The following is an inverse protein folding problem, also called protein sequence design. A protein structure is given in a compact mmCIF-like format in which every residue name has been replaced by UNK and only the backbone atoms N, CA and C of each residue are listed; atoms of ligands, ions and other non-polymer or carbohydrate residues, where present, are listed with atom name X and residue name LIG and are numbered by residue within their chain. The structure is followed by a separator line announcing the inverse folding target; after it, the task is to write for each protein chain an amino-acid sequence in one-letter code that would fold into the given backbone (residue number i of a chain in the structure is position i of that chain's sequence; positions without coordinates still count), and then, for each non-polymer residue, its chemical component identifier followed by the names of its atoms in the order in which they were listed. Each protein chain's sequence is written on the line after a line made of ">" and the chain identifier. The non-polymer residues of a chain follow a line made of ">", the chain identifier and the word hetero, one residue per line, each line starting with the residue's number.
data_IF_564171198055
#
_entry.id   IF_564171198055
#
_cell.length_a   1.000
_cell.length_b   1.000
_cell.length_c   1.000
_cell.angle_alpha   90.00
_cell.angle_beta   90.00
_cell.angle_gamma   90.00
#
_symmetry.space_group_name_H-M   'P 1'
#
loop_
_entity.id
_entity.type
_entity.pdbx_description
1 polymer ?
#
# COMPACT_ATOMS: atom_id res chain seq x y z
N UNK A 1 86.45 -8.59 -12.18
CA UNK A 1 85.96 -8.37 -13.59
C UNK A 1 84.66 -9.06 -13.45
N UNK A 2 83.50 -8.48 -12.90
CA UNK A 2 81.82 -8.89 -13.46
C UNK A 2 81.78 -8.36 -14.67
N UNK A 3 81.51 -9.23 -15.86
CA UNK A 3 81.28 -9.20 -17.62
C UNK A 3 80.21 -8.60 -17.43
N UNK A 4 80.37 -7.51 -18.11
CA UNK A 4 79.35 -6.35 -18.49
C UNK A 4 77.87 -7.19 -19.16
N UNK A 5 77.94 -8.25 -19.84
CA UNK A 5 76.68 -8.94 -20.47
C UNK A 5 76.12 -9.19 -19.05
N UNK A 6 76.58 -10.04 -17.87
CA UNK A 6 75.66 -9.99 -16.69
C UNK A 6 74.59 -9.06 -16.26
N UNK A 7 75.36 -7.86 -15.60
CA UNK A 7 74.82 -6.93 -15.86
C UNK A 7 73.89 -6.35 -16.26
N UNK A 8 73.60 -6.88 -17.70
CA UNK A 8 73.04 -6.28 -18.64
C UNK A 8 72.17 -7.43 -18.73
N UNK A 9 71.69 -8.23 -18.37
CA UNK A 9 70.96 -9.76 -18.14
C UNK A 9 70.51 -9.48 -16.62
N UNK A 10 70.72 -9.37 -15.64
CA UNK A 10 69.85 -8.86 -14.62
C UNK A 10 69.33 -7.95 -14.77
N UNK A 11 69.76 -6.62 -15.57
CA UNK A 11 68.98 -5.73 -15.29
C UNK A 11 67.32 -5.66 -16.25
N UNK A 12 67.45 -6.59 -17.08
CA UNK A 12 66.59 -7.32 -17.79
C UNK A 12 65.76 -7.83 -17.11
N UNK A 13 65.99 -9.01 -16.04
CA UNK A 13 65.15 -9.34 -15.27
C UNK A 13 64.14 -8.71 -14.52
N UNK A 14 65.40 -8.24 -14.08
CA UNK A 14 64.75 -7.22 -12.70
C UNK A 14 63.65 -6.24 -13.21
N UNK A 15 63.59 -5.31 -14.64
CA UNK A 15 62.58 -4.66 -15.36
C UNK A 15 61.39 -5.35 -15.44
N UNK A 16 61.85 -6.80 -15.88
CA UNK A 16 60.47 -7.81 -16.71
C UNK A 16 59.28 -8.07 -15.11
N UNK A 17 60.70 -8.18 -13.82
CA UNK A 17 59.90 -8.46 -12.80
C UNK A 17 59.24 -7.52 -12.52
N UNK A 18 59.55 -6.38 -12.55
CA UNK A 18 58.58 -5.29 -12.30
C UNK A 18 57.97 -4.43 -13.04
N UNK A 19 57.66 -4.87 -14.43
CA UNK A 19 57.09 -4.94 -15.07
C UNK A 19 55.33 -6.14 -14.49
N UNK A 20 56.04 -7.19 -14.51
CA UNK A 20 54.99 -8.12 -14.31
C UNK A 20 53.79 -7.58 -12.74
N UNK A 21 55.10 -7.53 -11.44
CA UNK A 21 54.40 -7.06 -10.45
C UNK A 21 53.52 -5.49 -10.98
N UNK A 22 53.63 -4.78 -11.46
CA UNK A 22 53.04 -3.45 -12.24
C UNK A 22 51.95 -3.72 -12.61
N UNK A 23 51.79 -4.91 -14.03
CA UNK A 23 50.66 -5.26 -14.49
C UNK A 23 49.99 -6.14 -13.40
N UNK A 24 50.43 -7.21 -12.59
CA UNK A 24 49.53 -8.42 -11.29
C UNK A 24 49.11 -6.48 -10.40
N UNK A 25 49.54 -5.86 -9.93
CA UNK A 25 48.76 -5.00 -8.75
C UNK A 25 47.97 -3.68 -9.91
N UNK A 26 47.76 -3.89 -11.02
CA UNK A 26 47.08 -3.14 -11.94
C UNK A 26 46.03 -3.90 -12.34
N UNK A 27 45.89 -5.42 -12.37
CA UNK A 27 44.83 -6.14 -12.29
C UNK A 27 43.91 -6.30 -10.96
N UNK A 28 44.95 -6.70 -9.88
CA UNK A 28 44.28 -6.64 -8.62
C UNK A 28 43.72 -5.45 -8.26
N UNK A 29 44.43 -4.15 -8.31
CA UNK A 29 43.63 -3.17 -7.96
C UNK A 29 42.53 -2.19 -9.23
N UNK A 30 42.45 -2.99 -9.92
CA UNK A 30 41.13 -2.56 -10.89
C UNK A 30 39.74 -2.72 -10.62
N UNK A 31 39.19 -1.39 -10.19
CA UNK A 31 37.70 -1.49 -9.87
C UNK A 31 37.04 -2.50 -10.84
N UNK A 32 37.57 -2.92 -11.85
CA UNK A 32 36.73 -3.51 -13.23
C UNK A 32 36.75 -4.70 -13.45
N UNK A 33 37.57 -5.59 -12.76
CA UNK A 33 37.61 -6.83 -12.81
C UNK A 33 37.45 -8.39 -11.77
N UNK A 34 36.50 -7.57 -11.18
CA UNK A 34 35.83 -8.52 -9.96
C UNK A 34 34.76 -8.42 -9.65
N UNK A 35 33.46 -8.22 -10.79
CA UNK A 35 31.90 -8.34 -10.12
C UNK A 35 32.03 -9.61 -10.39
N UNK A 36 31.83 -10.24 -9.21
CA UNK A 36 30.81 -11.87 -9.30
C UNK A 36 29.69 -11.47 -9.06
N UNK A 37 29.30 -12.07 -10.13
CA UNK A 37 27.43 -12.06 -10.64
C UNK A 37 27.33 -12.98 -9.35
N UNK A 38 26.09 -12.47 -8.68
CA UNK A 38 25.46 -13.31 -7.75
C UNK A 38 24.32 -13.89 -8.37
N UNK A 39 24.48 -15.36 -8.08
CA UNK A 39 23.53 -16.45 -8.62
C UNK A 39 22.37 -16.30 -7.84
N UNK A 40 20.87 -15.92 -8.59
CA UNK A 40 20.01 -16.51 -8.19
C UNK A 40 19.25 -17.34 -8.82
N UNK A 41 18.16 -18.16 -8.04
CA UNK A 41 17.02 -18.86 -8.79
C UNK A 41 15.90 -18.48 -9.78
N UNK A 42 15.82 -17.37 -9.49
CA UNK A 42 14.72 -16.36 -10.15
C UNK A 42 14.92 -16.09 -11.20
N UNK A 43 14.47 -16.36 -12.59
CA UNK A 43 14.57 -16.17 -13.85
C UNK A 43 14.37 -13.95 -13.96
N UNK A 44 13.51 -14.00 -13.17
CA UNK A 44 12.42 -12.40 -13.47
C UNK A 44 12.93 -11.88 -11.84
N UNK A 45 12.68 -10.62 -11.67
CA UNK A 45 12.58 -10.21 -10.55
C UNK A 45 11.42 -8.72 -10.71
N UNK A 46 10.51 -8.85 -10.27
CA UNK A 46 9.57 -7.50 -10.26
C UNK A 46 9.82 -6.45 -9.22
N UNK A 47 10.10 -5.41 -9.55
CA UNK A 47 10.74 -4.63 -8.48
C UNK A 47 9.39 -3.34 -8.34
N UNK A 48 8.52 -2.97 -7.67
CA UNK A 48 6.91 -2.81 -7.35
C UNK A 48 7.69 -1.08 -6.62
N UNK A 49 6.70 -0.36 -6.97
CA UNK A 49 6.85 1.02 -6.95
C UNK A 49 5.32 1.85 -6.97
N UNK A 50 5.25 2.58 -6.47
CA UNK A 50 4.14 3.92 -6.39
C UNK A 50 4.79 5.32 -6.51
N UNK A 51 5.77 5.66 -6.59
CA UNK A 51 6.10 6.84 -7.19
C UNK A 51 6.77 6.83 -8.37
N UNK A 52 7.11 8.62 -8.75
CA UNK A 52 7.79 8.11 -10.18
C UNK A 52 8.97 7.29 -10.03
N UNK A 53 9.18 6.86 -11.56
CA UNK A 53 10.45 5.86 -11.85
C UNK A 53 11.11 6.38 -11.96
N UNK A 54 11.81 7.31 -11.89
CA UNK A 54 13.05 8.42 -12.20
C UNK A 54 14.18 7.78 -11.13
N UNK A 55 13.51 7.79 -9.87
CA UNK A 55 14.25 7.17 -8.76
C UNK A 55 14.80 6.41 -8.75
N UNK A 56 14.08 5.36 -8.96
CA UNK A 56 14.25 3.80 -9.57
C UNK A 56 15.77 3.13 -10.22
N UNK A 57 16.27 4.44 -11.16
CA UNK A 57 16.62 4.59 -12.69
C UNK A 57 18.55 3.51 -12.59
N UNK A 58 18.89 4.03 -11.61
CA UNK A 58 19.89 3.31 -10.88
C UNK A 58 19.71 2.07 -10.02
N UNK A 59 19.25 2.36 -9.29
CA UNK A 59 18.78 0.61 -8.53
C UNK A 59 18.28 0.01 -9.65
N UNK A 60 17.70 -0.26 -10.72
CA UNK A 60 17.34 -0.77 -11.43
C UNK A 60 18.71 -1.56 -12.00
N UNK A 61 19.34 -0.60 -12.96
CA UNK A 61 21.02 -0.84 -13.36
C UNK A 61 21.64 -1.58 -12.27
N UNK A 62 21.80 -1.18 -11.40
CA UNK A 62 22.49 -1.89 -10.22
C UNK A 62 21.90 -2.88 -9.98
N UNK A 63 20.85 -3.57 -9.93
CA UNK A 63 20.51 -4.44 -9.82
C UNK A 63 21.05 -5.91 -11.29
N UNK A 64 20.54 -5.15 -12.35
CA UNK A 64 20.70 -5.61 -13.42
C UNK A 64 22.55 -5.94 -13.88
N UNK A 65 23.64 -5.40 -13.17
CA UNK A 65 24.73 -5.65 -13.08
C UNK A 65 25.07 -6.64 -11.89
N UNK A 66 24.34 -6.45 -10.95
CA UNK A 66 24.75 -7.71 -9.41
C UNK A 66 24.40 -9.16 -10.18
N UNK A 67 23.22 -9.36 -10.64
CA UNK A 67 22.48 -10.56 -10.90
C UNK A 67 22.26 -11.38 -12.56
N UNK A 68 23.58 -10.26 -13.46
CA UNK A 68 23.60 -10.36 -14.46
C UNK A 68 22.77 -10.58 -15.72
N UNK A 69 22.76 -10.63 -16.96
CA UNK A 69 21.42 -10.54 -18.27
C UNK A 69 20.72 -11.78 -18.14
N UNK A 70 21.13 -13.15 -17.44
CA UNK A 70 20.11 -14.15 -17.23
C UNK A 70 18.42 -13.70 -16.62
N UNK A 71 19.31 -12.55 -15.68
CA UNK A 71 18.35 -12.56 -14.54
C UNK A 71 17.03 -10.68 -15.23
N UNK A 72 16.44 -11.25 -15.60
CA UNK A 72 15.42 -10.26 -16.16
C UNK A 72 15.18 -9.42 -14.87
N UNK A 73 15.43 -7.88 -14.42
CA UNK A 73 14.69 -6.80 -13.84
C UNK A 73 13.75 -5.92 -14.81
N UNK A 74 12.69 -6.32 -14.01
CA UNK A 74 11.64 -5.27 -14.61
C UNK A 74 11.11 -3.85 -13.45
N UNK A 75 10.51 -3.12 -13.54
CA UNK A 75 10.10 -1.82 -12.91
C UNK A 75 8.61 -2.08 -13.00
N UNK A 76 8.22 -2.06 -11.68
CA UNK A 76 6.31 -2.08 -11.98
C UNK A 76 5.81 -0.53 -10.97
N UNK A 77 4.88 -0.56 -11.33
CA UNK A 77 4.43 1.16 -11.36
C UNK A 77 4.95 2.29 -11.31
N UNK A 78 4.38 3.22 -11.03
CA UNK A 78 4.53 4.39 -11.04
C UNK A 78 4.00 5.32 -10.20
N UNK A 79 3.50 6.95 -10.42
CA UNK A 79 2.83 7.88 -9.30
C UNK A 79 1.38 7.92 -9.67
N UNK A 80 0.98 7.06 -10.43
CA UNK A 80 -0.48 7.18 -11.49
C UNK A 80 -0.92 5.81 -10.20
N UNK A 81 -0.17 4.51 -10.38
CA UNK A 81 -0.79 3.31 -9.43
C UNK A 81 -1.44 3.69 -8.48
N UNK A 82 -2.46 2.88 -8.18
CA UNK A 82 -3.03 3.23 -6.79
C UNK A 82 -2.96 2.54 -5.94
N UNK A 83 -3.24 2.71 -4.66
CA UNK A 83 -2.43 2.16 -3.40
C UNK A 83 -2.95 0.72 -3.22
N UNK A 84 -4.35 0.64 -3.83
CA UNK A 84 -5.50 -0.87 -3.93
C UNK A 84 -4.90 -2.08 -5.09
N UNK A 85 -4.45 -1.09 -6.27
CA UNK A 85 -3.57 -2.00 -7.17
C UNK A 85 -2.22 -2.55 -6.66
N UNK A 86 -1.54 -1.45 -5.99
CA UNK A 86 -0.75 -1.91 -5.15
C UNK A 86 -0.90 -2.95 -4.32
N UNK A 87 -1.91 -2.75 -3.32
CA UNK A 87 -1.99 -3.72 -2.38
C UNK A 87 -2.48 -5.22 -3.05
N UNK A 88 -2.86 -5.53 -4.10
CA UNK A 88 -3.33 -6.60 -5.01
C UNK A 88 -2.40 -7.14 -5.83
N UNK A 89 -1.57 -6.33 -5.74
CA UNK A 89 0.36 -6.69 -6.79
C UNK A 89 0.47 -7.53 -5.44
N UNK A 90 0.62 -7.30 -4.52
CA UNK A 90 1.09 -8.01 -3.56
C UNK A 90 0.35 -9.20 -2.75
N UNK A 91 -0.67 -8.85 -2.79
CA UNK A 91 -1.71 -10.17 -2.77
C UNK A 91 -1.30 -11.42 -3.34
N UNK A 92 -1.11 -11.25 -4.25
CA UNK A 92 -1.38 -11.76 -5.90
C UNK A 92 -0.03 -12.09 -5.98
N UNK A 93 0.85 -11.68 -5.37
CA UNK A 93 3.18 -12.19 -5.27
C UNK A 93 3.17 -11.76 -6.65
N UNK A 94 3.12 -10.82 -7.22
CA UNK A 94 3.14 -10.10 -8.51
C UNK A 94 4.78 -9.18 -8.42
N UNK A 95 5.17 -9.27 -7.14
CA UNK A 95 5.74 -7.96 -6.74
C UNK A 95 6.97 -8.74 -6.16
N UNK A 96 8.36 -8.72 -6.54
CA UNK A 96 9.53 -9.42 -6.05
C UNK A 96 10.05 -8.92 -5.25
N UNK A 97 10.18 -7.89 -5.32
CA UNK A 97 10.28 -6.30 -4.18
C UNK A 97 9.66 -5.58 -4.17
N UNK A 98 9.39 -4.86 -3.20
CA UNK A 98 7.98 -4.48 -2.56
C UNK A 98 8.07 -3.28 -1.88
N UNK A 99 8.63 -1.88 -3.16
CA UNK A 99 9.01 -0.82 -2.05
C UNK A 99 7.21 0.22 -1.56
N UNK A 100 6.85 -0.10 -0.43
CA UNK A 100 5.44 -0.14 0.15
C UNK A 100 5.10 1.68 0.16
N UNK A 101 5.80 2.46 0.48
CA UNK A 101 6.11 3.71 0.93
C UNK A 101 5.05 4.30 1.88
N UNK A 102 4.00 3.11 2.05
CA UNK A 102 3.33 3.66 3.72
C UNK A 102 2.76 2.24 4.28
N UNK A 103 3.00 2.53 5.66
CA UNK A 103 2.80 1.48 6.60
C UNK A 103 1.57 0.39 6.12
N UNK A 104 0.22 1.07 5.86
CA UNK A 104 -1.13 0.03 5.07
C UNK A 104 -0.11 -1.13 4.53
N UNK A 105 0.62 0.02 3.20
CA UNK A 105 1.43 -1.18 2.04
C UNK A 105 2.18 -2.38 2.81
N UNK A 106 3.58 -1.81 3.94
CA UNK A 106 3.74 -2.71 4.46
C UNK A 106 3.04 -3.96 5.69
N UNK A 107 1.76 -3.00 6.28
CA UNK A 107 1.21 -4.38 6.26
C UNK A 107 0.50 -5.51 5.51
N UNK A 108 -0.32 -4.79 4.49
CA UNK A 108 -0.61 -5.75 3.84
C UNK A 108 0.73 -6.94 3.03
N UNK A 109 1.79 -6.23 2.99
CA UNK A 109 2.87 -6.89 2.72
C UNK A 109 3.30 -8.16 3.61
N UNK A 110 3.54 -7.80 5.03
CA UNK A 110 3.36 -8.66 6.54
C UNK A 110 2.81 -9.91 6.36
N UNK A 111 0.82 -9.47 5.89
CA UNK A 111 -0.01 -10.02 6.24
C UNK A 111 0.34 -11.39 4.73
N UNK A 112 0.68 -10.77 4.09
CA UNK A 112 1.38 -12.05 2.82
C UNK A 112 2.34 -12.88 2.73
N UNK A 113 2.91 -12.70 3.62
CA UNK A 113 4.20 -13.78 4.14
C UNK A 113 5.58 -13.19 3.39
N UNK A 114 5.46 -11.78 3.03
CA UNK A 114 6.85 -11.18 2.21
C UNK A 114 8.13 -10.72 3.70
N UNK A 115 8.91 -11.09 3.37
CA UNK A 115 10.15 -11.00 4.22
C UNK A 115 10.85 -9.59 4.16
N UNK A 116 10.74 -9.10 5.38
CA UNK A 116 11.56 -7.64 5.42
C UNK A 116 13.13 -7.53 4.53
N UNK A 117 13.02 -6.65 3.83
CA UNK A 117 14.59 -6.51 3.18
C UNK A 117 15.22 -5.28 3.85
N UNK A 118 14.57 -3.94 3.98
CA UNK A 118 15.33 -3.06 3.87
C UNK A 118 13.76 -1.64 4.76
N UNK A 119 14.21 -0.57 5.32
CA UNK A 119 13.69 0.21 5.83
C UNK A 119 13.51 1.12 4.80
N UNK A 120 12.36 1.98 4.63
CA UNK A 120 12.04 3.09 3.70
C UNK A 120 12.15 4.79 4.52
N UNK A 121 12.44 6.02 3.94
CA UNK A 121 12.50 7.02 4.00
C UNK A 121 13.67 7.26 5.79
N UNK A 122 15.19 6.02 5.20
CA UNK A 122 16.03 6.15 6.45
C UNK A 122 16.56 7.87 7.28
N UNK A 123 16.37 8.27 6.77
CA UNK A 123 16.98 9.92 7.17
C UNK A 123 14.89 10.67 8.30
N UNK A 124 14.31 9.85 7.86
CA UNK A 124 13.22 10.20 8.89
C UNK A 124 13.07 8.92 9.86
N UNK A 125 12.45 9.30 11.57
CA UNK A 125 12.13 8.93 12.37
C UNK A 125 11.15 7.69 11.54
N UNK A 126 11.93 6.79 12.84
CA UNK A 126 11.39 5.29 12.26
C UNK A 126 9.49 5.01 12.77
N UNK A 127 9.51 6.02 13.20
CA UNK A 127 7.76 6.22 14.05
C UNK A 127 7.49 7.96 13.63
N UNK A 128 6.00 7.68 13.23
CA UNK A 128 6.02 9.73 13.13
C UNK A 128 4.19 9.33 13.61
N UNK A 129 4.08 11.02 13.33
CA UNK A 129 2.17 11.39 13.96
C UNK A 129 1.46 11.61 13.08
N UNK A 130 0.32 11.81 13.12
CA UNK A 130 -0.51 12.02 12.48
C UNK A 130 -0.86 13.70 13.64
N UNK A 131 -0.69 14.57 13.00
CA UNK A 131 -1.96 15.87 12.90
C UNK A 131 -2.70 15.98 12.20
N UNK A 132 -3.73 16.53 13.43
CA UNK A 132 -4.79 17.02 13.09
C UNK A 132 -4.85 18.67 13.35
N UNK A 133 -4.78 19.58 12.39
CA UNK A 133 -4.48 21.13 12.20
C UNK A 133 -5.93 22.16 11.83
N UNK A 134 -5.95 23.36 12.46
CA UNK A 134 -6.80 24.19 12.01
C UNK A 134 -5.50 25.56 11.72
N UNK A 135 -6.33 26.61 11.30
CA UNK A 135 -5.68 28.15 10.63
C UNK A 135 -5.14 28.47 12.22
N UNK A 136 -4.01 29.15 12.13
CA UNK A 136 -3.35 29.51 13.25
C UNK A 136 -4.37 30.58 14.23
N UNK A 137 -5.22 31.29 13.83
CA UNK A 137 -6.54 31.65 14.21
C UNK A 137 -7.94 31.36 14.49
N UNK A 138 -8.45 30.38 14.17
CA UNK A 138 -9.22 29.46 14.46
C UNK A 138 -9.70 29.21 15.85
N UNK A 139 -11.04 29.57 16.07
CA UNK A 139 -11.40 28.97 17.40
C UNK A 139 -11.65 27.81 17.60
N UNK A 140 -11.25 26.93 16.96
CA UNK A 140 -11.11 25.40 17.09
C UNK A 140 -9.62 25.38 17.29
N UNK A 141 -9.73 24.88 18.95
CA UNK A 141 -8.76 24.69 19.51
C UNK A 141 -8.05 23.29 20.30
N UNK A 142 -9.40 22.18 19.46
CA UNK A 142 -9.27 20.73 20.25
C UNK A 142 -10.39 20.03 19.35
N UNK A 143 -9.66 19.04 18.82
CA UNK A 143 -11.00 17.91 18.90
C UNK A 143 -12.34 17.87 19.34
N UNK A 144 -12.91 18.65 20.69
CA UNK A 144 -13.83 18.77 21.15
C UNK A 144 -14.60 19.49 20.43
N UNK A 145 -13.88 20.79 20.01
CA UNK A 145 -14.31 21.97 19.16
C UNK A 145 -15.25 21.56 18.05
N UNK A 146 -14.70 20.27 17.45
CA UNK A 146 -15.39 20.17 16.04
C UNK A 146 -16.67 19.40 15.87
N UNK A 147 -17.58 20.45 15.08
CA UNK A 147 -18.51 19.95 15.51
C UNK A 147 -19.35 19.35 13.70
N UNK A 148 -20.66 19.48 13.78
CA UNK A 148 -21.00 18.97 12.18
C UNK A 148 -21.48 20.10 11.22
N UNK A 149 -20.65 21.24 11.56
CA UNK A 149 -21.24 22.02 10.52
C UNK A 149 -19.52 22.19 9.97
N UNK A 150 -18.46 21.87 10.72
CA UNK A 150 -16.96 22.14 10.39
C UNK A 150 -16.76 21.12 9.16
N UNK A 151 -16.17 21.55 8.36
CA UNK A 151 -15.38 20.47 7.04
C UNK A 151 -13.74 19.74 7.10
N UNK A 152 -13.79 18.64 7.85
CA UNK A 152 -11.93 18.47 7.71
C UNK A 152 -11.59 18.00 6.14
N UNK A 153 -10.51 18.49 5.73
CA UNK A 153 -9.86 17.89 4.53
C UNK A 153 -9.23 16.79 4.52
N UNK A 154 -9.09 15.72 4.37
CA UNK A 154 -8.22 14.25 4.51
C UNK A 154 -7.52 14.03 3.11
N UNK A 155 -6.96 12.59 3.75
CA UNK A 155 -6.60 11.96 2.59
C UNK A 155 -7.20 10.66 1.97
N UNK A 156 -6.59 10.19 1.09
CA UNK A 156 -7.82 8.76 0.58
C UNK A 156 -7.89 7.83 1.48
N UNK A 157 -8.16 6.80 1.10
CA UNK A 157 -8.58 5.81 2.12
C UNK A 157 -7.21 5.00 2.13
N UNK A 158 -6.27 4.70 1.79
CA UNK A 158 -4.83 4.18 1.76
C UNK A 158 -3.66 5.40 2.34
N UNK A 159 -4.42 6.47 3.19
CA UNK A 159 -3.21 7.26 4.21
C UNK A 159 -3.44 6.65 5.63
N UNK A 160 -2.51 6.39 6.19
CA UNK A 160 -2.43 6.35 7.45
C UNK A 160 -2.48 7.47 8.03
N UNK A 161 -1.58 8.14 7.76
CA UNK A 161 -1.34 9.85 8.59
C UNK A 161 -2.62 10.45 8.31
N UNK A 162 -3.11 10.41 7.20
CA UNK A 162 -4.20 11.47 6.96
C UNK A 162 -5.87 10.97 6.49
N UNK A 163 -5.61 9.68 6.76
CA UNK A 163 -7.35 9.17 6.79
C UNK A 163 -7.36 8.21 8.11
N UNK A 164 -6.82 6.93 7.96
CA UNK A 164 -6.45 5.61 8.90
C UNK A 164 -6.72 6.36 10.37
N UNK A 165 -5.57 6.92 10.97
CA UNK A 165 -5.47 7.53 12.42
C UNK A 165 -6.42 8.55 12.46
N UNK A 166 -6.45 9.92 11.54
CA UNK A 166 -7.09 10.52 11.82
C UNK A 166 -8.69 10.01 11.95
N UNK A 167 -9.12 8.84 11.68
CA UNK A 167 -10.81 8.59 11.61
C UNK A 167 -10.83 7.74 12.94
N UNK A 168 -9.70 7.42 13.04
CA UNK A 168 -9.92 6.78 14.50
C UNK A 168 -9.68 7.76 16.01
N UNK A 169 -9.03 9.03 15.52
CA UNK A 169 -9.03 9.94 16.55
C UNK A 169 -9.92 10.82 16.51
N UNK A 170 -11.01 10.97 15.08
CA UNK A 170 -12.48 11.02 15.13
C UNK A 170 -13.62 10.25 15.47
N UNK A 171 -13.47 9.17 16.23
CA UNK A 171 -13.78 8.26 16.22
C UNK A 171 -15.41 8.70 17.39
N UNK A 172 -16.32 8.28 17.21
CA UNK A 172 -17.90 9.25 17.96
C UNK A 172 -18.10 10.20 16.92
N UNK A 173 -17.46 11.13 16.62
CA UNK A 173 -17.59 12.86 15.67
C UNK A 173 -18.88 12.31 14.21
N UNK A 174 -19.63 13.42 14.36
CA UNK A 174 -19.88 13.78 12.69
C UNK A 174 -19.85 14.81 12.39
N UNK A 175 -19.14 14.75 11.36
CA UNK A 175 -18.40 15.83 10.52
C UNK A 175 -18.57 15.86 9.22
N UNK A 176 -18.12 16.97 8.28
CA UNK A 176 -18.40 17.02 6.88
C UNK A 176 -17.04 16.96 6.74
N UNK A 177 -16.82 16.07 5.93
CA UNK A 177 -15.38 15.33 4.81
C UNK A 177 -15.15 15.76 3.40
N UNK A 178 -13.70 16.38 3.12
CA UNK A 178 -13.45 16.58 2.07
C UNK A 178 -12.27 15.90 2.14
N UNK A 179 -12.47 14.66 1.12
CA UNK A 179 -11.26 13.57 1.29
C UNK A 179 -10.81 13.22 -0.15
N UNK A 180 -9.20 12.67 -0.20
CA UNK A 180 -8.58 12.11 -1.57
C UNK A 180 -7.24 13.32 -1.67
N UNK A 181 -7.20 13.93 -1.00
CA UNK A 181 -6.19 14.99 -1.05
C UNK A 181 -4.90 14.83 -0.64
N UNK A 182 -3.49 14.73 -0.94
CA UNK A 182 -1.97 15.02 -0.80
C UNK A 182 -1.99 16.12 0.39
N UNK A 183 -1.01 15.50 1.31
CA UNK A 183 -0.62 16.79 2.32
C UNK A 183 -0.79 18.01 2.47
N UNK A 184 0.27 18.81 1.14
CA UNK A 184 0.03 19.72 0.20
C UNK A 184 -1.42 20.62 -0.27
N UNK A 185 -2.41 19.97 -0.32
CA UNK A 185 -3.19 20.23 -0.76
C UNK A 185 -4.71 20.42 0.37
N UNK A 186 -4.01 19.48 1.42
CA UNK A 186 -4.99 19.26 2.93
C UNK A 186 -4.49 20.28 3.24
N UNK A 187 -3.09 21.32 3.69
CA UNK A 187 -2.66 22.09 3.45
C UNK A 187 -3.54 23.67 3.50
N UNK A 188 -2.89 23.63 2.06
CA UNK A 188 -3.84 25.10 1.42
C UNK A 188 -5.47 24.56 1.67
N UNK A 189 -6.03 23.69 1.44
CA UNK A 189 -7.80 24.24 1.62
C UNK A 189 -7.79 24.39 2.96
N UNK A 190 -6.67 24.34 4.63
CA UNK A 190 -7.13 24.76 5.76
C UNK A 190 -6.53 26.20 5.67
N UNK A 191 -5.58 27.10 5.16
CA UNK A 191 -5.37 28.06 5.00
C UNK A 191 -5.92 28.88 4.52
N UNK A 192 -6.87 28.47 3.47
CA UNK A 192 -7.87 29.19 2.53
C UNK A 192 -9.21 29.19 2.91
N UNK A 193 -9.15 28.27 3.87
CA UNK A 193 -10.86 28.63 4.63
C UNK A 193 -11.88 27.46 3.73
N UNK A 194 -11.36 26.84 2.90
CA UNK A 194 -11.76 25.77 2.45
C UNK A 194 -12.58 24.45 3.03
N UNK A 195 -11.80 24.22 4.05
CA UNK A 195 -11.61 23.38 5.31
C UNK A 195 -11.17 24.42 6.12
N UNK A 196 -11.82 23.77 7.28
CA UNK A 196 -11.80 24.61 8.98
C UNK A 196 -10.94 23.29 9.87
N UNK A 197 -10.73 22.25 9.25
CA UNK A 197 -9.58 20.96 9.85
C UNK A 197 -8.66 20.33 8.42
N UNK A 198 -7.76 20.17 8.90
CA UNK A 198 -7.05 19.16 8.08
C UNK A 198 -6.20 17.94 8.64
N UNK A 199 -6.20 17.15 8.73
CA UNK A 199 -5.49 15.97 8.57
C UNK A 199 -4.09 15.52 8.05
N UNK A 200 -2.70 15.17 8.37
CA UNK A 200 -1.72 15.20 7.60
C UNK A 200 -0.47 14.73 8.77
N UNK A 201 0.84 14.13 8.20
CA UNK A 201 1.90 13.77 8.78
C UNK A 201 2.03 14.87 9.71
N UNK A 202 2.74 14.99 11.17
CA UNK A 202 2.95 16.07 11.60
C UNK A 202 4.40 16.63 11.18
N UNK A 203 4.83 15.85 10.38
CA UNK A 203 6.51 16.61 9.90
C UNK A 203 6.39 17.12 9.05
N UNK A 204 4.89 17.38 7.87
CA UNK A 204 4.77 18.07 7.15
C UNK A 204 3.87 19.62 7.12
N UNK A 205 3.61 19.95 8.64
CA UNK A 205 3.06 20.79 8.94
C UNK A 205 3.51 21.50 10.27
N UNK A 206 4.51 20.88 10.69
CA UNK A 206 5.16 21.18 12.31
C UNK A 206 5.58 22.93 12.67
N UNK A 207 6.29 23.03 11.09
CA UNK A 207 6.91 24.39 10.97
C UNK A 207 6.27 25.30 9.87
N UNK A 208 4.66 25.06 9.85
CA UNK A 208 3.79 26.12 9.21
C UNK A 208 3.14 27.10 10.25
N UNK A 209 3.24 28.23 10.19
CA UNK A 209 3.32 29.95 11.31
C UNK A 209 1.58 29.37 10.90
N UNK A 210 1.14 29.14 9.66
CA UNK A 210 0.14 29.45 9.56
C UNK A 210 -1.44 28.34 10.31
N UNK A 211 -0.70 27.74 10.69
CA UNK A 211 -1.73 26.60 10.65
C UNK A 211 -1.85 26.60 12.88
N UNK A 212 -2.08 26.11 13.11
CA UNK A 212 -2.41 25.54 14.66
C UNK A 212 -2.44 23.77 14.86
N UNK A 213 -1.80 23.13 14.87
CA UNK A 213 -2.05 21.44 15.77
C UNK A 213 -2.69 21.41 16.32
N UNK A 214 -3.75 20.89 16.31
CA UNK A 214 -5.03 20.85 17.74
C UNK A 214 -4.76 19.19 18.13
N UNK A 215 -4.29 18.54 17.74
CA UNK A 215 -4.29 16.81 18.21
C UNK A 215 -2.97 16.37 17.18
N UNK A 216 -2.17 15.34 18.19
CA UNK A 216 -1.20 14.82 17.64
C UNK A 216 -1.40 13.26 18.20
N UNK A 217 -1.71 12.10 17.36
CA UNK A 217 -2.35 10.73 17.39
C UNK A 217 -0.90 10.36 17.88
N UNK A 218 -1.26 8.82 18.09
CA UNK A 218 -0.41 7.75 18.33
C UNK A 218 0.81 7.49 17.23
N UNK A 219 1.75 7.01 17.51
CA UNK A 219 2.89 6.83 17.15
C UNK A 219 2.51 5.93 16.19
N UNK A 220 2.82 6.31 14.34
CA UNK A 220 2.31 5.46 13.37
C UNK A 220 4.17 4.73 12.63
N UNK A 221 4.10 3.71 12.56
CA UNK A 221 5.45 3.31 12.25
C UNK A 221 5.32 3.45 11.00
N UNK A 222 6.72 3.55 10.57
CA UNK A 222 7.41 3.94 9.19
C UNK A 222 7.04 2.67 7.84
N UNK A 223 7.28 2.83 7.03
CA UNK A 223 7.09 1.90 5.68
C UNK A 223 8.45 1.25 5.35
N UNK A 224 8.55 0.22 4.95
CA UNK A 224 9.67 -0.86 4.23
C UNK A 224 9.49 -1.12 2.97
N UNK A 225 10.55 -1.92 2.48
CA UNK A 225 10.72 -2.84 1.52
C UNK A 225 11.06 -4.22 1.95
N UNK A 226 10.50 -4.89 1.16
CA UNK A 226 9.71 -6.06 1.34
C UNK A 226 9.92 -7.20 0.02
N UNK A 227 10.58 -8.59 0.57
CA UNK A 227 10.64 -9.53 -0.79
C UNK A 227 9.48 -10.76 -0.64
N UNK A 228 8.85 -11.06 -1.61
CA UNK A 228 7.97 -11.88 -1.92
C UNK A 228 8.47 -13.17 -1.43
N UNK A 229 7.29 -14.18 -1.12
CA UNK A 229 7.52 -15.04 -0.31
C UNK A 229 7.40 -16.34 -1.63
N UNK A 230 7.68 -15.75 -2.77
CA UNK A 230 7.53 -16.87 -4.04
C UNK A 230 8.87 -17.06 -4.69
N UNK A 231 10.04 -16.54 -3.68
CA UNK A 231 11.10 -16.43 -3.81
C UNK A 231 11.57 -17.32 -2.87
N UNK A 232 12.92 -17.97 -3.56
CA UNK A 232 13.42 -19.33 -2.03
C UNK A 232 14.22 -18.22 -1.21
N UNK A 233 14.45 -19.04 0.31
CA UNK A 233 15.04 -18.32 1.30
C UNK A 233 16.39 -18.19 0.57
N UNK A 234 17.22 -19.00 0.07
CA UNK A 234 18.47 -18.51 -0.84
C UNK A 234 18.26 -17.46 -1.23
N UNK A 235 17.52 -16.65 -2.13
CA UNK A 235 17.26 -15.45 -3.52
C UNK A 235 16.80 -14.62 -2.48
N UNK A 236 15.95 -14.84 -1.12
CA UNK A 236 15.66 -13.48 -0.68
C UNK A 236 17.06 -13.16 0.20
N UNK A 237 17.71 -14.07 1.05
CA UNK A 237 19.22 -13.78 1.42
C UNK A 237 20.17 -12.57 0.55
N UNK A 238 20.21 -13.19 -0.64
CA UNK A 238 21.46 -12.57 -1.55
C UNK A 238 20.49 -11.19 -2.12
N UNK A 239 19.12 -11.40 -2.46
CA UNK A 239 18.74 -10.01 -2.67
C UNK A 239 18.84 -9.14 -1.28
N UNK A 240 18.71 -9.17 -0.65
CA UNK A 240 18.27 -8.40 0.56
C UNK A 240 20.26 -7.66 0.53
N UNK A 241 21.30 -8.62 0.74
CA UNK A 241 22.43 -8.35 0.40
C UNK A 241 23.00 -7.45 -0.84
N UNK A 242 22.68 -7.57 -1.78
CA UNK A 242 22.23 -7.14 -2.88
C UNK A 242 21.66 -5.10 -2.93
N UNK A 243 20.45 -5.40 -2.11
CA UNK A 243 19.88 -4.00 -1.96
C UNK A 243 20.94 -3.33 -0.53
N UNK A 244 21.11 -4.03 -0.04
CA UNK A 244 21.80 -2.95 1.29
C UNK A 244 23.34 -2.75 0.73
N UNK A 245 23.73 -3.37 0.24
CA UNK A 245 25.21 -3.12 -0.39
C UNK A 245 25.19 -2.25 -1.83
N UNK A 246 24.03 -1.44 -1.94
CA UNK A 246 24.10 -0.93 -3.04
C UNK A 246 24.50 0.43 -2.85
N UNK A 247 25.20 1.48 -3.78
CA UNK A 247 25.84 2.72 -3.14
C UNK A 247 24.64 3.78 -2.62
N UNK A 248 25.22 4.32 -1.83
CA UNK A 248 24.62 5.38 -1.20
C UNK A 248 23.77 6.21 -1.93
N UNK A 249 24.11 7.14 -3.02
CA UNK A 249 23.51 7.63 -4.02
C UNK A 249 22.36 6.68 -4.51
N UNK A 250 22.37 5.24 -4.93
CA UNK A 250 21.12 4.46 -5.22
C UNK A 250 20.41 4.21 -4.10
N UNK A 251 20.52 4.24 -3.36
CA UNK A 251 19.90 3.97 -2.06
C UNK A 251 19.04 5.10 -1.67
N UNK A 252 19.59 6.37 -1.31
CA UNK A 252 19.26 7.92 -1.28
C UNK A 252 18.45 8.08 -2.28
N UNK A 253 18.19 7.63 -3.53
CA UNK A 253 17.46 8.05 -4.30
C UNK A 253 16.25 6.99 -4.59
N UNK A 254 16.60 5.69 -4.15
CA UNK A 254 15.20 4.59 -4.15
C UNK A 254 14.59 4.94 -2.22
N UNK A 255 15.08 5.66 -1.73
CA UNK A 255 14.34 5.80 -0.18
C UNK A 255 14.73 5.21 0.68
N UNK A 256 15.46 4.27 0.59
CA UNK A 256 15.63 2.90 1.30
C UNK A 256 17.08 3.09 2.28
N UNK A 257 17.36 2.30 3.38
CA UNK A 257 18.42 1.89 4.03
C UNK A 257 18.49 0.69 4.60
N UNK A 258 19.40 0.20 5.35
CA UNK A 258 19.48 -0.69 6.26
C UNK A 258 18.78 0.12 7.88
N UNK A 259 17.56 -0.79 8.40
CA UNK A 259 17.24 -1.00 9.14
C UNK A 259 16.01 -2.01 10.30
N UNK A 260 15.49 -1.48 11.05
CA UNK A 260 14.31 -2.31 11.85
C UNK A 260 13.27 -2.34 11.21
N UNK A 261 12.73 -3.58 10.69
CA UNK A 261 11.09 -3.59 10.80
C UNK A 261 10.16 -3.22 12.14
N UNK A 262 9.72 -1.77 12.31
CA UNK A 262 8.63 -1.33 13.06
C UNK A 262 7.70 -2.00 13.30
N UNK A 263 7.10 -2.19 14.66
CA UNK A 263 5.88 -3.09 15.10
C UNK A 263 4.94 -2.47 14.71
N UNK A 264 4.00 -3.28 13.36
CA UNK A 264 2.84 -2.69 13.57
C UNK A 264 1.43 -2.97 13.70
N UNK A 265 1.64 -3.66 15.32
CA UNK A 265 0.66 -3.81 16.02
C UNK A 265 -0.56 -2.78 16.30
N UNK A 266 -0.04 -1.68 16.55
CA UNK A 266 -0.60 -0.62 17.07
C UNK A 266 -1.93 0.21 15.97
N UNK A 267 -0.97 0.18 14.66
CA UNK A 267 -1.65 0.38 13.40
C UNK A 267 -2.64 -0.24 13.38
N UNK A 268 -2.05 -1.78 13.44
CA UNK A 268 -3.35 -2.56 13.11
C UNK A 268 -4.41 -2.81 13.54
N UNK A 269 -4.57 -2.29 15.00
CA UNK A 269 -5.56 -1.91 15.81
C UNK A 269 -6.25 -0.84 15.54
N UNK A 270 -5.80 0.02 15.03
CA UNK A 270 -6.35 1.40 14.45
C UNK A 270 -6.85 1.45 12.77
N UNK A 271 -6.31 0.34 12.31
CA UNK A 271 -7.12 -0.07 11.05
C UNK A 271 -8.33 -0.72 10.81
N UNK A 272 -8.29 -2.10 11.63
CA UNK A 272 -9.17 -2.79 11.80
C UNK A 272 -10.83 -2.03 12.78
N UNK A 273 -10.17 -0.73 13.46
CA UNK A 273 -11.22 0.17 14.20
C UNK A 273 -11.93 0.79 12.96
N UNK A 274 -11.52 1.71 12.10
CA UNK A 274 -11.58 2.29 10.88
C UNK A 274 -11.61 1.34 10.06
N UNK A 275 -11.69 0.59 9.70
CA UNK A 275 -12.53 -0.23 8.68
C UNK A 275 -14.08 -0.58 8.79
N UNK A 276 -14.10 -0.96 10.69
CA UNK A 276 -15.42 -1.01 11.29
C UNK A 276 -16.53 0.15 10.77
N UNK A 277 -15.68 1.21 10.96
CA UNK A 277 -17.02 2.82 10.46
C UNK A 277 -16.32 2.52 8.85
N UNK A 278 -15.63 2.28 8.26
CA UNK A 278 -16.05 1.80 6.43
C UNK A 278 -16.94 1.33 6.19
N UNK A 279 -17.14 0.39 6.99
CA UNK A 279 -18.48 -0.74 6.82
C UNK A 279 -19.85 -0.08 6.79
N UNK A 280 -20.21 1.10 7.72
CA UNK A 280 -20.90 1.48 7.61
C UNK A 280 -21.45 3.05 7.96
N UNK A 281 -20.24 3.69 7.89
CA UNK A 281 -20.34 5.15 7.39
C UNK A 281 -19.81 5.31 5.99
N UNK A 282 -21.24 6.26 5.14
CA UNK A 282 -21.24 6.53 3.84
C UNK A 282 -19.89 8.06 3.57
N UNK A 283 -18.87 8.03 3.07
CA UNK A 283 -17.50 8.44 3.63
C UNK A 283 -17.47 9.86 2.01
N UNK A 284 -18.66 9.52 1.31
CA UNK A 284 -19.30 10.06 -0.04
C UNK A 284 -20.20 11.06 0.25
N UNK A 285 -20.78 10.82 1.49
CA UNK A 285 -22.17 11.75 2.17
C UNK A 285 -22.05 12.32 2.95
N UNK A 286 -22.07 13.62 2.95
CA UNK A 286 -21.96 14.68 4.23
C UNK A 286 -23.16 14.90 5.05
N UNK A 287 -22.98 14.79 6.51
CA UNK A 287 -21.93 14.53 7.47
C UNK A 287 -21.63 13.08 7.11
N UNK A 288 -20.12 12.97 8.03
CA UNK A 288 -19.86 11.42 7.75
C UNK A 288 -19.69 10.81 9.54
N UNK A 289 -20.32 10.01 9.37
CA UNK A 289 -20.32 9.60 11.29
C UNK A 289 -19.23 8.65 11.30
N UNK A 290 -18.31 9.20 12.29
CA UNK A 290 -17.11 8.25 12.30
C UNK A 290 -17.27 7.26 13.18
N UNK A 291 -18.50 6.75 13.19
CA UNK A 291 -19.05 5.59 13.90
C UNK A 291 -20.22 4.82 13.50
N UNK A 292 -20.23 3.47 13.99
CA UNK A 292 -21.32 2.54 13.62
C UNK A 292 -22.30 3.18 14.87
N UNK A 293 -23.25 4.04 14.42
CA UNK A 293 -24.62 3.48 15.31
C UNK A 293 -24.95 2.08 16.14
N UNK A 294 -24.55 2.36 17.74
CA UNK A 294 -24.17 1.06 18.20
C UNK A 294 -25.11 -0.24 17.49
N UNK A 295 -24.00 -1.32 17.90
CA UNK A 295 -24.54 -2.76 17.56
C UNK A 295 -25.09 -2.62 18.79
N UNK A 296 -26.36 -2.40 19.37
CA UNK A 296 -26.89 -3.36 20.51
C UNK A 296 -26.81 -4.38 20.82
N UNK A 297 -26.32 -4.47 22.08
CA UNK A 297 -25.94 -6.15 22.53
C UNK A 297 -27.57 -7.39 22.18
N UNK A 298 -27.76 -8.40 21.71
CA UNK A 298 -28.86 -8.95 21.56
C UNK A 298 -29.92 -8.59 22.23
N UNK A 299 -30.91 -8.05 22.12
CA UNK A 299 -32.20 -7.75 21.64
C UNK A 299 -33.06 -8.41 20.65
N UNK A 300 -33.92 -8.84 20.38
CA UNK A 300 -34.50 -9.65 19.16
C UNK A 300 -34.90 -8.13 18.64
N UNK A 301 -34.91 -8.43 17.41
CA UNK A 301 -35.30 -7.18 15.94
C UNK A 301 -36.70 -6.88 16.48
N UNK A 302 -36.60 -5.45 17.48
CA UNK A 302 -37.75 -4.81 17.72
C UNK A 302 -37.86 -4.17 15.89
N UNK A 303 -38.28 -4.83 15.31
CA UNK A 303 -38.88 -4.40 13.79
C UNK A 303 -40.34 -3.13 14.59
N UNK A 304 -40.03 -2.10 14.38
CA UNK A 304 -41.01 -1.16 14.63
C UNK A 304 -40.58 -0.14 13.77
N UNK A 305 -40.15 0.29 12.72
CA UNK A 305 -40.49 1.15 11.75
C UNK A 305 -39.79 0.70 10.12
N UNK A 306 -38.81 -0.14 10.23
CA UNK A 306 -38.90 -0.56 8.65
C UNK A 306 -38.67 -1.99 8.09
N UNK A 307 -39.95 -1.92 8.42
CA UNK A 307 -40.97 -3.65 7.97
C UNK A 307 -40.51 -4.20 6.11
N UNK A 308 -39.58 -4.82 5.83
CA UNK A 308 -39.31 -5.73 5.07
C UNK A 308 -37.96 -5.03 4.19
N UNK A 309 -36.63 -4.96 4.54
CA UNK A 309 -35.27 -5.27 4.00
C UNK A 309 -35.66 -6.27 3.60
N UNK A 310 -36.20 -6.33 1.90
CA UNK A 310 -35.80 -7.45 1.17
C UNK A 310 -34.34 -8.39 1.05
N UNK A 311 -34.05 -9.80 2.07
CA UNK A 311 -32.81 -10.27 1.93
C UNK A 311 -32.88 -11.80 0.68
N UNK A 312 -32.04 -11.23 0.17
CA UNK A 312 -32.10 -13.00 -0.78
C UNK A 312 -30.20 -13.62 -1.12
N UNK A 313 -30.25 -14.69 -0.21
CA UNK A 313 -29.69 -15.61 -0.07
C UNK A 313 -29.58 -16.36 -0.86
N UNK A 314 -28.25 -17.12 -1.94
CA UNK A 314 -28.17 -18.01 -2.43
C UNK A 314 -26.86 -17.96 -2.70
N UNK A 315 -26.76 -19.44 -4.13
CA UNK A 315 -24.93 -19.56 -4.13
C UNK A 315 -24.51 -19.04 -5.74
N UNK A 316 -23.67 -18.67 -6.02
CA UNK A 316 -23.34 -18.04 -7.31
C UNK A 316 -22.69 -19.36 -8.33
N UNK A 317 -23.25 -18.95 -9.35
CA UNK A 317 -23.11 -20.41 -10.53
C UNK A 317 -22.96 -20.45 -11.74
N UNK A 318 -21.86 -19.38 -11.87
CA UNK A 318 -21.90 -18.71 -13.43
C UNK A 318 -21.38 -16.86 -13.19
N UNK A 319 -20.36 -16.76 -14.05
CA UNK A 319 -19.71 -14.92 -14.31
C UNK A 319 -20.21 -14.95 -15.44
N UNK A 320 -20.39 -13.46 -16.08
CA UNK A 320 -20.11 -12.94 -17.68
C UNK A 320 -19.66 -11.73 -16.83
N UNK A 321 -18.24 -11.01 -17.66
CA UNK A 321 -18.41 -9.58 -17.77
C UNK A 321 -19.21 -9.27 -19.03
N UNK A 322 -19.99 -7.88 -18.90
CA UNK A 322 -20.68 -7.56 -19.79
C UNK A 322 -20.02 -5.93 -19.65
N UNK A 323 -19.20 -5.19 -20.26
CA UNK A 323 -18.05 -3.76 -20.39
C UNK A 323 -17.64 -3.94 -18.77
N UNK A 324 -18.60 -2.82 -18.30
CA UNK A 324 -17.95 -2.64 -16.76
C UNK A 324 -18.75 -3.15 -15.72
N UNK A 325 -19.80 -4.13 -15.98
CA UNK A 325 -20.51 -4.73 -15.13
C UNK A 325 -19.89 -5.96 -15.25
N UNK A 326 -20.24 -6.68 -13.42
CA UNK A 326 -19.91 -8.08 -13.23
C UNK A 326 -21.29 -8.55 -13.44
N UNK A 327 -21.51 -9.56 -13.75
CA UNK A 327 -22.87 -10.31 -13.80
C UNK A 327 -22.41 -11.76 -13.14
N UNK A 328 -23.76 -12.28 -12.23
CA UNK A 328 -23.50 -13.17 -11.70
C UNK A 328 -24.35 -14.05 -11.62
N UNK A 329 -24.95 -14.96 -12.09
CA UNK A 329 -25.88 -16.29 -12.10
C UNK A 329 -26.07 -16.45 -10.55
N UNK A 330 -27.23 -16.10 -9.78
CA UNK A 330 -27.23 -16.07 -8.31
C UNK A 330 -28.68 -17.46 -8.25
N UNK A 331 -28.28 -18.34 -7.90
CA UNK A 331 -29.12 -19.83 -7.76
C UNK A 331 -29.52 -19.51 -5.99
N UNK A 332 -30.71 -18.66 -5.64
CA UNK A 332 -31.35 -18.73 -4.52
C UNK A 332 -31.53 -20.14 -3.68
N UNK A 333 -31.69 -19.99 -2.24
CA UNK A 333 -31.88 -20.88 -1.42
C UNK A 333 -33.39 -21.86 -1.53
N UNK A 334 -34.57 -20.83 -2.29
CA UNK A 334 -35.81 -21.49 -2.94
C UNK A 334 -35.75 -22.14 -4.51
N UNK A 335 -34.38 -22.16 -4.85
CA UNK A 335 -34.11 -22.76 -6.29
C UNK A 335 -34.91 -21.63 -7.58
N UNK A 336 -34.97 -20.47 -7.18
CA UNK A 336 -34.97 -19.65 -8.07
C UNK A 336 -33.45 -18.90 -8.68
N UNK A 337 -33.43 -18.52 -10.07
CA UNK A 337 -32.51 -17.76 -10.69
C UNK A 337 -32.52 -16.10 -9.98
N UNK A 338 -31.70 -15.59 -10.25
CA UNK A 338 -31.66 -14.13 -10.47
C UNK A 338 -29.85 -14.15 -11.37
N UNK A 339 -30.35 -13.11 -12.24
CA UNK A 339 -28.54 -12.30 -13.10
C UNK A 339 -28.52 -11.20 -11.23
N UNK A 340 -27.53 -11.21 -11.03
CA UNK A 340 -26.45 -10.64 -9.84
C UNK A 340 -25.82 -9.57 -10.65
N UNK A 341 -26.16 -7.84 -10.79
CA UNK A 341 -25.23 -7.16 -12.17
C UNK A 341 -24.87 -5.91 -11.09
N UNK A 342 -23.79 -6.28 -10.62
CA UNK A 342 -22.57 -4.94 -9.98
C UNK A 342 -21.92 -4.32 -11.25
N UNK A 343 -21.47 -3.45 -10.58
CA UNK A 343 -20.78 -1.96 -11.48
C UNK A 343 -18.86 -2.51 -11.42
N UNK A 344 -17.90 -2.75 -11.63
CA UNK A 344 -16.63 -3.06 -11.23
C UNK A 344 -16.14 -2.58 -10.33
N UNK A 345 -16.48 -0.72 -10.86
CA UNK A 345 -16.15 -0.27 -9.23
C UNK A 345 -16.76 -0.30 -8.17
N UNK A 346 -18.12 -1.13 -8.13
CA UNK A 346 -18.56 -1.61 -6.63
C UNK A 346 -18.13 -2.64 -6.56
N UNK A 347 -17.96 -3.41 -7.18
CA UNK A 347 -17.43 -5.58 -7.18
C UNK A 347 -16.01 -5.15 -6.86
N UNK A 348 -15.01 -4.54 -7.33
CA UNK A 348 -13.84 -3.62 -6.52
C UNK A 348 -13.58 -3.85 -4.93
N UNK A 349 -14.96 -3.19 -4.31
CA UNK A 349 -14.77 -2.90 -3.32
C UNK A 349 -15.99 -3.81 -2.53
N UNK A 350 -16.21 -4.86 -2.44
CA UNK A 350 -17.05 -6.10 -1.91
C UNK A 350 -15.44 -6.73 -1.19
N UNK A 351 -16.34 -6.37 0.29
CA UNK A 351 -15.29 -7.34 1.30
C UNK A 351 -15.53 -8.94 0.76
N UNK A 352 -14.19 -9.38 1.26
CA UNK A 352 -14.12 -11.53 0.71
C UNK A 352 -14.52 -11.43 -0.66
N UNK A 353 -14.59 -10.52 -1.63
CA UNK A 353 -14.77 -10.58 -3.11
C UNK A 353 -13.14 -10.03 -3.97
N UNK A 354 -12.51 -11.26 -3.87
CA UNK A 354 -11.06 -10.77 -4.50
C UNK A 354 -11.17 -10.66 -5.87
N UNK A 355 -11.75 -11.55 -6.62
CA UNK A 355 -12.19 -11.21 -7.89
C UNK A 355 -13.43 -12.06 -8.36
N UNK A 356 -14.31 -11.55 -9.29
CA UNK A 356 -15.44 -12.27 -10.12
C UNK A 356 -15.43 -13.96 -10.05
N UNK A 357 -14.41 -14.70 -10.34
CA UNK A 357 -14.36 -16.05 -10.77
C UNK A 357 -14.04 -16.53 -9.14
N UNK A 358 -13.16 -15.81 -8.06
CA UNK A 358 -13.64 -16.77 -7.09
C UNK A 358 -14.43 -16.96 -6.39
N UNK A 359 -15.80 -16.21 -6.81
CA UNK A 359 -16.89 -16.18 -6.32
C UNK A 359 -17.73 -17.49 -6.60
N UNK A 360 -17.37 -18.44 -8.02
CA UNK A 360 -18.17 -19.40 -8.23
C UNK A 360 -17.83 -20.43 -7.33
N UNK A 361 -19.37 -20.81 -6.94
CA UNK A 361 -19.60 -21.62 -5.90
C UNK A 361 -19.88 -20.98 -4.05
N UNK A 362 -19.52 -19.99 -4.30
CA UNK A 362 -19.56 -19.47 -2.23
C UNK A 362 -21.03 -19.02 -2.43
N UNK A 363 -21.38 -18.78 -1.30
CA UNK A 363 -22.87 -18.69 -0.71
C UNK A 363 -22.26 -17.18 -0.63
N UNK A 364 -23.77 -16.24 -1.12
CA UNK A 364 -23.72 -15.10 -0.92
C UNK A 364 -24.54 -14.32 -0.32
N UNK A 365 -25.30 -13.21 0.44
CA UNK A 365 -26.70 -12.77 0.70
C UNK A 365 -26.46 -11.01 -0.02
N UNK A 366 -27.74 -11.31 -0.26
CA UNK A 366 -27.85 -9.98 -1.49
C UNK A 366 -29.16 -8.67 -0.59
N UNK A 367 -28.38 -8.22 0.06
CA UNK A 367 -29.29 -6.76 1.13
C UNK A 367 -30.02 -5.61 0.29
N UNK A 368 -31.95 -5.98 0.71
CA UNK A 368 -32.16 -4.46 0.35
C UNK A 368 -31.92 -3.96 -1.53
N UNK A 369 -31.98 -5.34 -2.22
CA UNK A 369 -31.94 -5.53 -3.65
C UNK A 369 -33.46 -5.90 -4.13
N UNK A 370 -34.44 -5.06 -4.68
CA UNK A 370 -35.60 -5.69 -5.28
C UNK A 370 -35.50 -6.25 -6.25
N UNK A 371 -35.89 -7.31 -6.48
CA UNK A 371 -35.57 -7.99 -8.34
C UNK A 371 -36.03 -7.26 -9.29
N UNK A 372 -35.76 -6.63 -10.17
CA UNK A 372 -36.13 -6.04 -11.53
C UNK A 372 -36.35 -6.93 -12.70
N UNK A 373 -37.79 -7.07 -13.09
CA UNK A 373 -37.80 -8.10 -14.42
C UNK A 373 -37.61 -7.43 -15.58
N UNK A 374 -36.51 -7.83 -16.11
CA UNK A 374 -35.87 -7.65 -17.44
C UNK A 374 -35.68 -9.00 -17.91
N UNK A 375 -35.91 -9.22 -19.03
CA UNK A 375 -36.34 -10.66 -19.98
C UNK A 375 -36.71 -11.73 -19.26
N UNK A 376 -36.25 -12.85 -19.23
CA UNK A 376 -36.48 -14.36 -19.04
C UNK A 376 -36.50 -14.78 -17.09
N UNK A 377 -34.77 -13.67 -16.74
CA UNK A 377 -34.57 -13.49 -15.48
C UNK A 377 -34.90 -12.66 -14.54
N UNK A 378 -35.15 -12.68 -13.36
CA UNK A 378 -34.86 -11.55 -12.70
C UNK A 378 -34.27 -10.95 -12.32
N UNK A 379 -33.40 -9.36 -12.46
CA UNK A 379 -32.38 -9.04 -12.13
C UNK A 379 -32.33 -8.49 -10.29
N UNK A 380 -31.14 -8.66 -10.25
CA UNK A 380 -30.75 -7.88 -9.01
C UNK A 380 -29.19 -7.15 -9.32
N UNK A 381 -29.76 -5.99 -9.29
CA UNK A 381 -28.80 -5.25 -9.25
C UNK A 381 -28.16 -4.13 -8.07
N UNK A 382 -26.71 -4.19 -7.35
CA UNK A 382 -25.95 -4.11 -6.69
C UNK A 382 -25.61 -2.68 -6.64
N UNK A 383 -26.09 -1.55 -6.29
CA UNK A 383 -25.71 -0.01 -6.07
C UNK A 383 -24.52 0.20 -5.23
N UNK A 384 -24.47 -0.53 -3.93
CA UNK A 384 -23.43 -0.45 -3.05
C UNK A 384 -22.86 -1.71 -2.26
N UNK A 385 -21.66 -1.56 -2.20
CA UNK A 385 -20.67 -2.80 -1.79
C UNK A 385 -21.60 -3.25 -0.64
N UNK A 386 -21.98 -2.72 0.70
CA UNK A 386 -22.29 -3.44 1.53
C UNK A 386 -23.92 -4.29 0.91
N UNK A 387 -24.38 -4.25 0.02
CA UNK A 387 -25.24 -4.76 -0.60
C UNK A 387 -24.99 -6.27 -1.01
N UNK A 388 -24.08 -6.55 -1.23
CA UNK A 388 -23.35 -7.75 -1.68
C UNK A 388 -22.72 -8.12 -0.39
N UNK A 389 -22.94 -9.27 0.38
CA UNK A 389 -21.80 -9.98 1.34
C UNK A 389 -21.77 -11.70 0.97
N UNK A 390 -20.17 -11.89 0.82
CA UNK A 390 -19.92 -12.82 0.73
C UNK A 390 -19.58 -13.73 2.08
N UNK A 391 -20.30 -15.06 2.02
CA UNK A 391 -20.91 -15.75 3.36
C UNK A 391 -19.15 -17.06 3.55
N UNK A 392 -18.83 -16.68 4.29
CA UNK A 392 -17.56 -17.47 4.32
C UNK A 392 -17.97 -19.06 4.76
N UNK A 393 -17.90 -19.91 3.98
CA UNK A 393 -17.64 -21.31 4.56
C UNK A 393 -16.51 -22.17 5.55
#
# INVERSE_FOLDING_TARGET
>A
MFNSRYKRYLKYLILSIMVLIAIVTLFQFSPFFNHQVVNIESPVLTVGILTERKPYKALINYLKQQFGQEVKILLDGNERLSYEDARKKMIDKKWDIAFTYSPMLSIAAKNNGYLHAARMFPNSPSYYQSAIFTKSNSPIKSISNISLTHTIAMGDFNSASSFYVPSYDLYGKTINVNMGHKGSEIKKLVKTGKADVGAAAYIAVKDEKDLRIIHLSKLIPGSNVYLSPNLSDSDQLEITKVLLNAPVNIKKDANYDLGEEPSYSELIKISKTTEKVLKCADFMVNPVKFYCASENKTTGFNTAGVNNISEISGKINGWTRKDKFQSFKLVSEKNKVYELVVDENIFSRIPDAPNPIALQGKSVKIIGVTPTKEGEISQLKVTAPFQFVVIKQ
#
